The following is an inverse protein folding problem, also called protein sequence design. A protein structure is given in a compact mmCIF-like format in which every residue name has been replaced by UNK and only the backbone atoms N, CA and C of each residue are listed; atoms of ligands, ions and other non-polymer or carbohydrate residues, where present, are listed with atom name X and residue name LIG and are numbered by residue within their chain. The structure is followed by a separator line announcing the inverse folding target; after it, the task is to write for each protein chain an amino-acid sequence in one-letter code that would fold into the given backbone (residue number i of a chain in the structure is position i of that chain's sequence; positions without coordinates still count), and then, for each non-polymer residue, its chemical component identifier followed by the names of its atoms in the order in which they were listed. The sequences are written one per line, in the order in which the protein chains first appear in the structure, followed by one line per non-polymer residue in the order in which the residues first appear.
data_IF_496870223970
#
_entry.id   IF_496870223970
#
_cell.length_a   1.000
_cell.length_b   1.000
_cell.length_c   1.000
_cell.angle_alpha   90.00
_cell.angle_beta   90.00
_cell.angle_gamma   90.00
#
_symmetry.space_group_name_H-M   'P 1'
#
loop_
_entity.id
_entity.type
_entity.pdbx_description
1 polymer ?
#
# COMPACT_ATOMS: atom_id res chain seq x y z
N UNK A 1 23.66 -10.95 21.14
CA UNK A 1 23.49 -10.67 20.15
C UNK A 1 21.73 -10.85 19.35
N UNK A 2 21.03 -10.12 19.80
CA UNK A 2 19.46 -10.30 19.91
C UNK A 2 18.60 -9.93 18.40
N UNK A 3 18.84 -11.07 17.71
CA UNK A 3 18.46 -11.13 16.34
C UNK A 3 16.73 -11.82 16.73
N UNK A 4 16.64 -10.47 16.89
CA UNK A 4 15.02 -11.09 17.26
C UNK A 4 14.13 -10.48 15.91
N UNK A 5 13.35 -11.04 15.06
CA UNK A 5 12.65 -11.45 13.86
C UNK A 5 12.12 -10.17 14.18
N UNK A 6 12.40 -8.72 13.56
CA UNK A 6 10.99 -7.75 13.71
C UNK A 6 10.35 -7.71 12.75
N UNK A 7 9.05 -7.87 13.55
CA UNK A 7 7.82 -8.36 12.85
C UNK A 7 7.08 -6.97 11.79
N UNK A 8 7.56 -7.07 10.75
CA UNK A 8 7.06 -6.19 9.34
C UNK A 8 5.80 -6.07 9.87
N UNK A 9 5.23 -4.47 9.74
CA UNK A 9 4.57 -3.95 9.97
C UNK A 9 2.95 -4.10 8.80
N UNK A 10 2.45 -4.80 9.15
CA UNK A 10 1.50 -5.03 7.81
C UNK A 10 0.54 -4.26 7.94
N UNK A 11 -0.06 -3.95 6.89
CA UNK A 11 -1.16 -2.80 6.21
C UNK A 11 -2.00 -3.10 5.34
N UNK A 12 -2.95 -3.00 5.19
CA UNK A 12 -4.31 -3.35 4.03
C UNK A 12 -4.80 -2.01 3.76
N UNK A 13 -4.86 -2.05 2.81
CA UNK A 13 -4.84 -1.03 2.12
C UNK A 13 -6.23 -1.07 0.88
N UNK A 14 -7.07 -0.62 0.86
CA UNK A 14 -8.64 -0.73 0.09
C UNK A 14 -8.87 0.60 -0.88
N UNK A 15 -8.98 0.22 -2.24
CA UNK A 15 -8.79 1.53 -3.27
C UNK A 15 -10.55 1.33 -3.81
N UNK A 16 -11.23 2.90 -4.03
CA UNK A 16 -12.23 2.38 -4.55
C UNK A 16 -12.44 3.17 -5.64
N UNK A 17 -13.12 3.46 -6.61
CA UNK A 17 -13.13 5.21 -7.29
C UNK A 17 -13.19 6.29 -6.75
N UNK A 18 -11.84 6.83 -6.79
CA UNK A 18 -11.91 8.21 -6.35
C UNK A 18 -10.96 9.30 -7.20
N UNK A 19 -11.02 10.65 -6.73
CA UNK A 19 -10.13 11.71 -7.25
C UNK A 19 -8.93 11.07 -6.86
N UNK A 20 -8.43 10.78 -5.24
CA UNK A 20 -7.29 10.18 -4.88
C UNK A 20 -6.51 9.37 -5.09
N UNK A 21 -6.66 8.16 -6.39
CA UNK A 21 -6.24 7.74 -6.80
C UNK A 21 -4.32 7.96 -7.42
N UNK A 22 -4.01 8.94 -7.39
CA UNK A 22 -2.44 9.37 -7.86
C UNK A 22 -1.80 9.22 -6.49
N UNK A 23 -2.59 9.70 -5.49
CA UNK A 23 -2.30 10.08 -3.76
C UNK A 23 -1.71 8.53 -3.42
N UNK A 24 -2.40 7.66 -3.30
CA UNK A 24 -2.75 6.47 -3.39
C UNK A 24 -1.51 5.53 -3.95
N UNK A 25 -1.54 5.54 -5.24
CA UNK A 25 -0.13 5.55 -6.01
C UNK A 25 0.94 5.85 -5.11
N UNK A 26 1.35 7.18 -5.18
CA UNK A 26 2.29 7.74 -4.48
C UNK A 26 2.94 7.17 -2.95
N UNK A 27 1.26 6.78 -2.07
CA UNK A 27 1.70 6.12 -0.85
C UNK A 27 2.16 4.89 -0.85
N UNK A 28 1.71 4.08 -1.91
CA UNK A 28 2.59 3.11 -2.20
C UNK A 28 3.66 2.45 -2.46
N UNK A 29 4.07 3.82 -3.49
CA UNK A 29 5.71 3.89 -3.67
C UNK A 29 6.47 4.07 -2.96
N UNK A 30 5.53 4.89 -1.38
CA UNK A 30 6.79 5.75 -0.26
C UNK A 30 6.73 4.07 0.72
N UNK A 31 5.69 4.02 0.72
CA UNK A 31 5.90 2.16 1.89
C UNK A 31 6.59 1.13 1.71
N UNK A 32 6.37 1.09 -0.06
CA UNK A 32 7.50 0.16 -1.01
C UNK A 32 8.96 0.83 -0.54
N UNK A 33 9.18 1.94 -0.17
CA UNK A 33 10.80 2.18 0.35
C UNK A 33 11.43 1.06 1.33
N UNK A 34 10.32 0.82 2.30
CA UNK A 34 10.61 0.48 4.06
C UNK A 34 10.57 -0.95 3.79
N UNK A 35 11.70 -1.52 3.66
CA UNK A 35 11.68 -3.44 3.78
C UNK A 35 10.80 -3.24 5.09
N UNK A 36 10.63 -3.35 6.23
CA UNK A 36 10.02 -3.27 7.22
C UNK A 36 8.18 -2.78 7.33
N UNK A 37 7.80 -2.83 6.17
CA UNK A 37 6.79 -2.28 5.29
C UNK A 37 6.34 -3.42 4.79
N UNK A 38 4.77 -3.84 4.38
CA UNK A 38 4.36 -4.94 3.88
C UNK A 38 2.73 -4.49 3.87
N UNK A 39 2.58 -3.93 2.11
CA UNK A 39 1.02 -3.50 2.05
C UNK A 39 0.34 -4.70 1.15
N UNK A 40 -0.87 -5.19 1.86
CA UNK A 40 -1.78 -5.63 1.35
C UNK A 40 -3.12 -4.77 0.33
N UNK A 41 -2.61 -4.75 -0.84
CA UNK A 41 -3.59 -3.88 -2.03
C UNK A 41 -4.98 -4.89 -2.09
N UNK A 42 -6.04 -3.99 -2.05
CA UNK A 42 -7.29 -4.42 -2.49
C UNK A 42 -7.85 -3.04 -3.45
N UNK A 43 -8.24 -3.58 -4.61
CA UNK A 43 -9.15 -2.44 -5.46
C UNK A 43 -10.12 -2.80 -6.07
N UNK A 44 -10.99 -1.81 -6.10
CA UNK A 44 -12.27 -2.56 -6.49
C UNK A 44 -12.47 -1.90 -8.18
N UNK A 45 -12.96 -2.80 -8.97
CA UNK A 45 -13.61 -2.30 -10.44
C UNK A 45 -13.82 -0.28 -10.66
N UNK A 46 -14.32 -0.14 -10.07
CA UNK A 46 -14.36 1.72 -10.03
C UNK A 46 -12.81 1.79 -9.59
N UNK A 47 -12.18 1.28 -8.72
CA UNK A 47 -10.66 2.04 -8.36
C UNK A 47 -9.59 1.84 -9.18
N UNK A 48 -9.77 0.48 -10.32
CA UNK A 48 -8.92 0.25 -11.11
C UNK A 48 -9.61 1.33 -12.42
N UNK A 49 -10.84 1.47 -12.73
CA UNK A 49 -10.67 2.32 -13.71
C UNK A 49 -10.21 4.12 -13.57
N UNK A 50 -9.95 4.52 -12.60
CA UNK A 50 -9.13 5.41 -12.50
C UNK A 50 -7.88 5.71 -12.53
N UNK A 51 -7.04 4.63 -12.13
CA UNK A 51 -5.46 4.26 -12.08
C UNK A 51 -5.38 4.89 -13.94
N UNK A 52 -4.37 5.71 -13.79
CA UNK A 52 -3.92 6.43 -15.10
C UNK A 52 -2.18 6.24 -15.03
#
# INVERSE_FOLDING_TARGET
MSDGTKRRRRIVLAMTGASGAPIAVRLLQVMRRDPDVEVHLTISPSGAAVLQ
#
